data_IF_133640133053
#
_entry.id   IF_133640133053
#
_cell.length_a   1.000
_cell.length_b   1.000
_cell.length_c   1.000
_cell.angle_alpha   90.00
_cell.angle_beta   90.00
_cell.angle_gamma   90.00
#
_symmetry.space_group_name_H-M   'P 1'
#
loop_
_entity.id
_entity.type
_entity.pdbx_description
1 polymer ?
#
# COMPACT_ATOMS: atom_id res chain seq x y z
N UNK A 1 -3.77 20.67 5.80
CA UNK A 1 -3.53 20.01 4.30
C UNK A 1 -2.72 18.14 4.97
N UNK A 2 -3.67 17.07 4.16
CA UNK A 2 -3.40 15.81 4.68
C UNK A 2 -1.95 15.39 4.59
N UNK A 3 -1.01 14.52 5.44
CA UNK A 3 0.50 14.45 5.14
C UNK A 3 0.18 13.29 4.18
N UNK A 4 1.01 13.25 3.14
CA UNK A 4 0.90 12.01 1.84
C UNK A 4 2.49 11.40 2.30
N UNK A 5 2.83 10.37 3.11
CA UNK A 5 3.70 9.34 2.93
C UNK A 5 4.29 8.61 1.78
N UNK A 6 5.11 9.16 1.26
CA UNK A 6 5.74 7.35 0.37
C UNK A 6 6.81 6.43 1.36
N UNK A 7 5.82 5.51 1.78
CA UNK A 7 6.93 4.16 2.61
C UNK A 7 7.30 3.49 1.12
N UNK A 8 8.64 3.33 0.89
CA UNK A 8 9.06 2.19 0.13
C UNK A 8 10.61 1.50 0.73
N UNK A 9 10.53 0.22 0.46
CA UNK A 9 11.67 -0.41 0.83
C UNK A 9 12.48 -0.94 -0.30
N UNK A 10 13.59 -0.67 -0.67
CA UNK A 10 14.33 -0.56 -1.51
C UNK A 10 15.88 -1.30 -1.32
N UNK A 11 16.36 -2.34 -2.73
CA UNK A 11 17.86 -2.69 -2.23
C UNK A 11 18.53 -1.46 -2.50
N UNK A 12 19.44 -1.73 -1.57
CA UNK A 12 20.96 -0.30 -1.97
C UNK A 12 21.26 0.22 -3.42
N UNK A 13 20.77 -0.64 -4.48
CA UNK A 13 20.99 0.05 -5.89
C UNK A 13 19.76 0.36 -6.66
N UNK A 14 18.63 0.22 -6.03
CA UNK A 14 17.51 1.06 -6.17
C UNK A 14 16.22 -0.03 -7.07
N UNK A 15 15.95 -1.27 -6.71
CA UNK A 15 15.19 -2.58 -6.85
C UNK A 15 14.28 -2.27 -5.97
N UNK A 16 12.85 -2.33 -6.04
CA UNK A 16 11.74 -2.21 -5.11
C UNK A 16 11.13 -4.23 -5.45
N UNK A 17 11.60 -4.56 -5.93
CA UNK A 17 11.28 -5.94 -6.34
C UNK A 17 12.70 -6.96 -7.10
N UNK A 18 12.38 -8.15 -6.69
CA UNK A 18 13.28 -9.11 -7.45
C UNK A 18 12.79 -10.73 -7.04
N UNK A 19 13.36 -11.28 -8.16
CA UNK A 19 12.41 -12.66 -8.00
C UNK A 19 13.24 -13.53 -7.07
N UNK A 20 12.24 -14.66 -6.46
CA UNK A 20 12.33 -14.86 -5.03
C UNK A 20 13.03 -14.74 -4.19
N UNK A 21 13.00 -13.45 -3.75
CA UNK A 21 12.63 -12.33 -2.92
C UNK A 21 11.34 -12.67 -1.72
N UNK A 22 11.61 -12.59 -0.56
CA UNK A 22 10.47 -12.12 0.32
C UNK A 22 9.81 -10.94 0.39
N UNK A 23 8.46 -10.98 1.01
CA UNK A 23 8.25 -9.14 1.40
C UNK A 23 9.26 -8.94 2.46
N UNK A 24 9.26 -7.54 2.64
CA UNK A 24 10.74 -6.57 3.35
C UNK A 24 11.96 -7.01 2.97
N UNK A 25 12.81 -7.69 1.90
CA UNK A 25 13.60 -8.10 1.50
C UNK A 25 14.27 -9.15 2.61
N UNK A 26 13.31 -9.87 3.62
CA UNK A 26 13.47 -10.69 4.38
C UNK A 26 13.99 -10.06 5.84
N UNK A 27 13.91 -9.04 5.97
CA UNK A 27 14.14 -7.78 7.14
C UNK A 27 13.28 -7.89 7.94
N UNK A 28 12.48 -8.57 8.04
CA UNK A 28 10.95 -8.41 8.50
C UNK A 28 11.36 -8.91 10.33
N UNK A 29 12.53 -8.81 10.95
CA UNK A 29 12.95 -9.35 12.57
C UNK A 29 11.78 -8.54 13.15
N UNK A 30 11.48 -9.00 14.69
CA UNK A 30 10.57 -8.70 15.45
C UNK A 30 11.14 -7.29 15.99
N UNK A 31 12.10 -6.61 15.94
CA UNK A 31 12.02 -4.85 16.61
C UNK A 31 11.33 -4.20 15.45
N UNK A 32 11.79 -4.54 14.20
CA UNK A 32 11.38 -3.57 12.66
C UNK A 32 9.35 -3.50 12.97
N UNK A 33 8.85 -5.13 12.94
CA UNK A 33 7.43 -4.85 12.70
C UNK A 33 6.58 -4.79 14.26
N UNK A 34 7.52 -4.19 15.36
CA UNK A 34 7.43 -3.99 16.59
C UNK A 34 6.94 -2.26 16.67
N UNK A 35 8.33 -1.84 15.70
CA UNK A 35 8.53 -0.61 15.46
C UNK A 35 7.36 -0.17 14.43
N UNK A 36 7.29 -0.70 13.39
CA UNK A 36 6.05 -0.37 12.18
C UNK A 36 4.42 -0.30 13.50
N UNK A 37 4.59 -1.04 14.19
CA UNK A 37 3.17 -1.53 14.97
C UNK A 37 2.83 -0.10 15.43
N UNK A 38 3.75 0.22 16.08
CA UNK A 38 3.85 1.71 16.93
C UNK A 38 3.53 2.60 16.08
N UNK A 39 4.11 2.89 14.98
CA UNK A 39 3.57 4.04 14.35
C UNK A 39 2.18 4.53 13.77
N UNK A 40 2.16 6.06 13.67
CA UNK A 40 0.64 6.24 13.27
C UNK A 40 0.15 5.82 11.92
N UNK A 41 1.08 5.78 10.60
CA UNK A 41 0.75 5.42 9.80
C UNK A 41 -0.19 3.87 9.70
N UNK A 42 -0.16 3.33 10.55
CA UNK A 42 -0.82 2.26 10.29
C UNK A 42 -2.31 2.75 10.32
N UNK A 43 -3.23 3.89 10.58
CA UNK A 43 -4.48 4.40 10.44
C UNK A 43 -4.42 5.19 9.51
N UNK A 44 -3.68 5.43 8.22
CA UNK A 44 -3.70 5.99 7.04
C UNK A 44 -4.13 5.36 5.73
N UNK A 45 -4.68 6.45 5.46
CA UNK A 45 -5.70 5.41 4.15
C UNK A 45 -4.51 5.25 3.28
N UNK A 46 -4.59 3.80 2.35
CA UNK A 46 -3.73 3.18 1.71
C UNK A 46 -4.02 3.40 0.33
N UNK A 47 -3.05 3.99 -0.17
CA UNK A 47 -2.59 4.21 -1.94
C UNK A 47 -2.19 3.51 -2.45
N UNK A 48 -2.78 2.56 -3.37
CA UNK A 48 -2.21 1.82 -4.51
C UNK A 48 -2.30 2.19 -5.96
N UNK A 49 -1.67 1.64 -6.45
CA UNK A 49 -1.72 0.83 -8.50
C UNK A 49 -2.47 -0.24 -8.38
N UNK A 50 -2.70 -0.24 -9.69
CA UNK A 50 -4.10 -2.07 -10.32
C UNK A 50 -2.68 -3.07 -10.00
N UNK A 51 -1.28 -3.16 -9.95
CA UNK A 51 0.32 -4.12 -10.10
C UNK A 51 -0.18 -4.28 -8.62
N UNK A 52 -0.35 -3.12 -7.60
CA UNK A 52 0.36 -3.91 -6.18
C UNK A 52 -1.07 -4.32 -6.01
N UNK A 53 -2.37 -3.86 -6.22
CA UNK A 53 -3.82 -4.14 -5.83
C UNK A 53 -3.96 -5.60 -6.06
N UNK A 54 -3.34 -6.07 -7.08
CA UNK A 54 -3.89 -7.57 -7.82
C UNK A 54 -2.82 -8.70 -6.86
N UNK A 55 -1.96 -7.94 -6.61
CA UNK A 55 -0.59 -9.16 -5.73
C UNK A 55 -1.50 -9.23 -4.42
N UNK A 56 -1.67 -8.37 -4.12
CA UNK A 56 -1.69 -7.74 -2.24
C UNK A 56 -3.74 -8.21 -2.41
N UNK A 57 -4.59 -8.25 -3.33
CA UNK A 57 -5.76 -9.23 -3.09
C UNK A 57 -5.94 -10.47 -3.30
N UNK A 58 -4.70 -10.86 -3.78
CA UNK A 58 -4.32 -12.10 -4.00
C UNK A 58 -3.58 -13.17 -2.60
N UNK A 59 -3.00 -12.26 -1.90
CA UNK A 59 -2.82 -12.58 -0.29
C UNK A 59 -3.77 -12.55 0.72
N UNK A 60 -4.86 -11.43 0.39
CA UNK A 60 -6.15 -11.32 1.29
C UNK A 60 -6.90 -12.69 1.17
N UNK A 61 -6.98 -12.76 -0.39
CA UNK A 61 -7.87 -14.18 -0.81
C UNK A 61 -7.31 -15.51 0.16
N UNK A 62 -6.15 -15.29 0.30
CA UNK A 62 -5.42 -17.01 0.74
C UNK A 62 -5.80 -17.22 1.95
N UNK A 63 -4.99 -15.66 3.30
CA UNK A 63 -5.23 -15.91 4.48
C UNK A 63 -6.52 -16.09 5.24
N UNK A 64 -6.14 -17.06 6.13
CA UNK A 64 -6.97 -17.49 6.87
C UNK A 64 -7.45 -19.17 5.92
N UNK A 65 -7.02 -19.44 5.03
CA UNK A 65 -7.92 -20.47 4.45
C UNK A 65 -6.57 -21.62 4.77
N UNK A 66 -7.50 -22.48 4.60
CA UNK A 66 -6.32 -24.25 4.93
C UNK A 66 -5.25 -24.33 4.09
N UNK A 67 -5.08 -23.32 2.70
CA UNK A 67 -3.92 -23.51 1.77
C UNK A 67 -3.14 -22.67 1.87
N UNK A 68 -3.13 -21.88 3.07
CA UNK A 68 -2.69 -20.20 3.19
C UNK A 68 -0.99 -20.77 3.49
N UNK A 69 -0.33 -20.81 2.35
CA UNK A 69 1.50 -20.59 2.33
C UNK A 69 2.05 -19.64 3.04
N UNK A 70 1.08 -18.31 3.82
CA UNK A 70 1.30 -17.34 5.12
C UNK A 70 1.82 -17.65 6.04
N UNK A 71 2.61 -17.25 6.82
CA UNK A 71 3.24 -17.08 8.02
C UNK A 71 2.28 -16.59 8.79
N UNK A 72 2.17 -16.74 9.70
CA UNK A 72 1.32 -16.36 11.12
C UNK A 72 1.65 -14.57 11.64
N UNK A 73 2.57 -14.39 11.16
CA UNK A 73 3.24 -13.04 10.72
C UNK A 73 2.25 -11.97 9.76
N UNK A 74 2.58 -12.58 8.58
CA UNK A 74 2.11 -11.99 7.30
C UNK A 74 0.42 -12.14 7.47
N UNK A 75 -0.40 -13.00 7.43
CA UNK A 75 -1.37 -13.33 7.83
C UNK A 75 -1.97 -12.02 8.42
N UNK A 76 -1.18 -12.04 10.24
CA UNK A 76 -1.56 -10.54 10.82
C UNK A 76 -1.69 -9.45 10.32
N UNK A 77 -0.61 -9.30 9.22
CA UNK A 77 -0.25 -8.33 8.11
C UNK A 77 -1.12 -7.71 7.53
N UNK A 78 -1.54 -9.10 6.87
CA UNK A 78 -3.05 -8.96 5.58
C UNK A 78 -4.05 -8.90 6.21
N UNK A 79 -4.58 -9.17 7.69
CA UNK A 79 -5.56 -8.76 8.20
C UNK A 79 -5.97 -7.48 8.53
N UNK A 80 -4.71 -6.77 8.88
CA UNK A 80 -4.36 -4.92 9.06
C UNK A 80 -4.98 -4.21 8.00
N UNK A 81 -4.25 -4.48 6.80
CA UNK A 81 -4.35 -3.79 5.16
C UNK A 81 -5.57 -4.50 4.56
N UNK A 82 -6.50 -5.35 5.12
CA UNK A 82 -7.69 -5.68 4.62
C UNK A 82 -8.88 -4.67 5.11
N UNK A 83 -9.11 -4.36 6.91
CA UNK A 83 -9.36 -3.10 7.60
C UNK A 83 -9.29 -2.48 7.56
N UNK A 84 -8.26 -1.70 6.90
CA UNK A 84 -7.65 -0.64 6.57
C UNK A 84 -8.13 0.33 5.25
N UNK A 85 -8.58 1.37 5.52
CA UNK A 85 -9.21 1.97 3.78
C UNK A 85 -8.12 2.07 3.20
N UNK A 86 -8.51 1.81 1.80
CA UNK A 86 -7.73 1.60 0.81
C UNK A 86 -8.46 2.37 -0.35
N UNK A 87 -7.21 3.07 -1.55
CA UNK A 87 -8.09 3.59 -3.05
C UNK A 87 -6.80 3.09 -3.80
N UNK A 88 -7.17 2.36 -5.35
CA UNK A 88 -6.60 2.48 -6.09
C UNK A 88 -6.92 2.66 -7.52
N UNK A 89 -5.86 3.02 -7.68
CA UNK A 89 -4.97 3.68 -8.79
C UNK A 89 -5.61 2.86 -10.23
N UNK A 90 -6.64 3.00 -11.40
CA UNK A 90 -6.67 1.91 -12.43
C UNK A 90 -7.64 2.05 -13.51
N UNK A 91 -7.18 2.40 -14.72
CA UNK A 91 -8.25 2.64 -15.59
C UNK A 91 -8.53 0.82 -16.31
N UNK A 92 -7.91 0.11 -15.91
CA UNK A 92 -8.23 -1.44 -16.53
C UNK A 92 -9.09 -2.29 -14.83
N UNK A 93 -9.12 -2.28 -13.86
CA UNK A 93 -9.83 -2.73 -12.66
C UNK A 93 -10.95 -2.54 -12.80
N UNK A 94 -12.31 -3.21 -13.28
CA UNK A 94 -13.46 -3.04 -13.11
C UNK A 94 -14.53 -3.25 -11.86
N UNK A 95 -15.57 -3.10 -11.11
CA UNK A 95 -16.03 -3.64 -10.01
C UNK A 95 -16.75 -4.74 -10.09
N UNK A 96 -17.27 -5.45 -9.38
CA UNK A 96 -16.77 -5.38 -7.75
C UNK A 96 -15.24 -5.72 -7.75
N UNK A 97 -14.55 -4.62 -6.40
CA UNK A 97 -13.48 -5.39 -6.00
C UNK A 97 -13.45 -6.52 -5.19
N UNK A 98 -12.73 -6.98 -4.90
CA UNK A 98 -12.74 -8.43 -3.70
C UNK A 98 -11.81 -7.84 -2.69
N UNK A 99 -11.14 -7.24 -2.91
CA UNK A 99 -10.51 -6.61 -1.08
C UNK A 99 -11.24 -5.58 -0.70
N UNK A 100 -11.37 -6.04 0.82
CA UNK A 100 -12.44 -5.37 1.66
C UNK A 100 -12.00 -3.99 1.41
N UNK A 101 -12.69 -2.75 1.94
CA UNK A 101 -12.57 -1.54 1.84
C UNK A 101 -11.86 -0.77 1.18
N UNK A 102 -12.08 -0.90 -0.35
CA UNK A 102 -11.32 -0.84 -1.12
C UNK A 102 -11.89 0.05 -2.50
N UNK A 103 -11.84 1.95 -2.37
CA UNK A 103 -11.94 2.33 -3.26
C UNK A 103 -11.56 2.12 -4.49
N UNK A 104 -12.24 2.00 -6.06
CA UNK A 104 -11.41 2.77 -7.35
C UNK A 104 -11.40 3.88 -7.62
N UNK A 105 -10.57 4.07 -8.60
CA UNK A 105 -10.20 5.63 -8.95
C UNK A 105 -9.74 5.47 -10.25
N UNK A 106 -10.48 5.48 -11.08
CA UNK A 106 -10.27 5.46 -12.90
C UNK A 106 -9.72 6.71 -13.56
N UNK A 107 -9.92 7.43 -12.72
CA UNK A 107 -9.13 9.29 -13.17
C UNK A 107 -7.50 9.12 -12.92
N UNK A 108 -7.34 10.09 -13.16
CA UNK A 108 -6.18 10.77 -13.08
C UNK A 108 -5.60 10.54 -11.18
N UNK A 109 -4.43 10.35 -10.95
CA UNK A 109 -4.23 9.83 -9.49
C UNK A 109 -3.79 10.88 -9.00
N UNK A 110 -3.00 11.92 -9.45
CA UNK A 110 -2.53 13.26 -9.31
C UNK A 110 -3.25 14.35 -9.01
N UNK A 111 -4.45 14.45 -9.83
CA UNK A 111 -5.73 15.08 -9.74
C UNK A 111 -6.15 14.31 -8.06
N UNK A 112 -6.31 13.34 -8.51
CA UNK A 112 -6.97 12.77 -7.16
C UNK A 112 -6.46 12.55 -6.15
N UNK A 113 -5.69 12.32 -5.94
CA UNK A 113 -4.98 12.70 -4.52
C UNK A 113 -4.80 14.23 -4.28
N UNK A 114 -4.16 15.31 -5.19
CA UNK A 114 -4.49 16.51 -4.63
C UNK A 114 -5.67 16.71 -4.38
N UNK A 115 -6.87 16.23 -4.70
CA UNK A 115 -8.05 16.60 -4.07
C UNK A 115 -8.20 15.95 -3.10
N UNK A 116 -7.86 14.82 -2.55
CA UNK A 116 -8.08 14.22 -1.07
C UNK A 116 -7.12 15.03 -0.25
N UNK A 117 -6.10 15.55 -0.51
CA UNK A 117 -5.36 16.62 0.23
C UNK A 117 -5.93 18.21 0.63
N UNK A 118 -6.88 18.36 -0.10
CA UNK A 118 -7.45 19.35 -0.17
C UNK A 118 -9.07 19.38 0.63
N UNK A 119 -9.69 18.18 0.75
CA UNK A 119 -11.02 18.22 1.10
C UNK A 119 -10.97 16.95 2.44
N UNK A 120 -10.04 15.70 1.97
CA UNK A 120 -9.79 14.55 3.01
C UNK A 120 -10.03 15.41 4.48
N UNK A 121 -9.88 14.28 5.80
CA UNK A 121 -9.82 14.36 7.13
C UNK A 121 -8.74 13.18 7.31
N UNK A 122 -7.99 12.40 6.37
CA UNK A 122 -7.15 11.32 6.97
C UNK A 122 -6.08 11.49 6.35
N UNK A 123 -4.90 11.64 6.74
CA UNK A 123 -3.46 11.65 6.19
C UNK A 123 -3.00 9.95 5.81
N UNK A 124 -2.31 10.12 4.29
CA UNK A 124 -2.11 8.86 3.21
C UNK A 124 -1.10 8.11 3.25
N UNK A 125 -0.92 6.69 3.04
CA UNK A 125 0.23 5.91 2.98
C UNK A 125 0.54 5.57 1.51
N UNK A 126 1.38 5.85 0.91
CA UNK A 126 1.49 4.34 -0.23
C UNK A 126 2.06 3.37 0.02
N UNK A 127 1.19 2.12 -0.36
CA UNK A 127 1.81 0.61 -0.73
C UNK A 127 2.28 0.76 -1.51
N UNK A 128 2.67 1.03 -2.53
CA UNK A 128 3.05 0.95 -4.04
C UNK A 128 1.67 1.79 -4.85
N UNK A 129 2.44 1.79 -6.25
CA UNK A 129 3.03 1.25 -7.00
C UNK A 129 4.09 1.89 -7.58
N UNK A 130 5.44 1.91 -7.25
CA UNK A 130 6.53 2.69 -7.72
C UNK A 130 6.20 3.66 -9.26
N UNK A 131 5.37 3.44 -10.16
CA UNK A 131 4.67 4.17 -11.09
C UNK A 131 3.96 5.55 -9.93
N UNK A 132 3.12 4.77 -9.24
CA UNK A 132 2.04 5.56 -8.70
C UNK A 132 3.09 6.81 -7.90
N UNK A 133 4.10 6.54 -6.51
CA UNK A 133 4.84 7.17 -6.36
C UNK A 133 5.63 7.66 -6.61
N UNK A 134 6.35 7.73 -8.26
CA UNK A 134 6.73 8.48 -8.74
C UNK A 134 6.00 9.57 -9.44
N UNK A 135 4.94 9.15 -10.00
CA UNK A 135 3.95 10.18 -10.48
C UNK A 135 3.52 11.43 -9.10
N UNK A 136 3.33 10.69 -8.02
CA UNK A 136 2.65 11.82 -6.81
C UNK A 136 4.13 12.57 -6.24
N UNK A 137 5.11 11.79 -6.36
CA UNK A 137 6.76 12.92 -6.21
C UNK A 137 7.15 13.63 -7.05
N UNK A 138 6.57 13.60 -8.20
CA UNK A 138 7.13 14.51 -9.45
C UNK A 138 6.30 15.44 -9.56
N UNK A 139 5.11 15.17 -9.01
CA UNK A 139 3.49 16.52 -8.90
C UNK A 139 3.53 17.20 -7.31
N UNK A 140 5.04 16.94 -6.64
CA UNK A 140 5.19 17.62 -5.91
C UNK A 140 3.88 17.74 -4.57
N UNK A 141 3.97 16.18 -4.26
CA UNK A 141 2.27 15.90 -3.53
C UNK A 141 2.54 14.94 -2.58
N UNK A 142 3.73 14.81 -2.13
CA UNK A 142 4.74 13.83 -1.35
C UNK A 142 5.24 15.08 -0.06
N UNK A 143 4.60 14.53 1.04
CA UNK A 143 5.38 15.04 2.11
C UNK A 143 6.37 14.75 3.17
N UNK A 144 6.29 13.35 2.50
CA UNK A 144 7.66 12.58 3.46
C UNK A 144 7.78 11.22 2.61
N UNK A 145 8.96 10.70 2.75
CA UNK A 145 9.52 9.83 2.23
C UNK A 145 10.60 8.70 3.24
N UNK A 146 9.67 7.52 3.39
CA UNK A 146 10.77 6.44 4.13
C UNK A 146 10.85 5.19 3.44
#
# INVERSE_FOLDING_TARGET
MNELLVDFITSLDGYGAAEGWPGFWGLEGPEYLGWLGQQPERDYTILMGANTYRLMSGFASQSGTAESDLRSDEEASVNVLTNASKVVFSSTLQPPLSWANTRLISGDAVEAVREMKREGNSPMSTLGSLSLCRSLLKAGLVDRFR
#
